data_IF_419612222281
#
_entry.id   IF_419612222281
#
_cell.length_a   1.000
_cell.length_b   1.000
_cell.length_c   1.000
_cell.angle_alpha   90.00
_cell.angle_beta   90.00
_cell.angle_gamma   90.00
#
_symmetry.space_group_name_H-M   'P 1'
#
loop_
_entity.id
_entity.type
_entity.pdbx_description
1 polymer ?
#
# COMPACT_ATOMS: atom_id res chain seq x y z
N UNK A 1 6.97 1.50 -19.92
CA UNK A 1 5.64 1.59 -19.45
C UNK A 1 5.07 0.61 -18.45
N UNK A 2 4.75 0.34 -17.04
CA UNK A 2 4.19 -0.41 -16.77
C UNK A 2 2.84 0.00 -16.97
N UNK A 3 2.00 -1.24 -18.23
CA UNK A 3 0.91 -1.25 -17.89
C UNK A 3 -0.04 -1.88 -17.26
N UNK A 4 -0.47 -1.22 -16.02
CA UNK A 4 -0.90 -1.77 -14.82
C UNK A 4 -2.61 -1.90 -15.57
N UNK A 5 -2.58 -3.19 -16.16
CA UNK A 5 -3.82 -3.62 -16.26
C UNK A 5 -4.78 -4.01 -15.20
N UNK A 6 -5.11 -2.97 -14.66
CA UNK A 6 -5.51 -3.21 -13.54
C UNK A 6 -6.98 -3.49 -13.35
N UNK A 7 -7.14 -4.74 -12.83
CA UNK A 7 -8.90 -5.15 -12.73
C UNK A 7 -10.00 -4.43 -12.61
N UNK A 8 -10.80 -3.76 -12.93
CA UNK A 8 -11.50 -2.91 -12.92
C UNK A 8 -12.10 -1.56 -12.68
N UNK A 9 -12.47 -0.72 -12.83
CA UNK A 9 -12.50 0.53 -12.98
C UNK A 9 -12.29 1.67 -11.62
N UNK A 10 -12.60 0.97 -10.54
CA UNK A 10 -12.15 1.33 -9.65
C UNK A 10 -10.29 1.07 -9.70
N UNK A 11 -10.00 0.25 -9.48
CA UNK A 11 -8.28 0.52 -9.12
C UNK A 11 -8.01 1.09 -10.12
N UNK A 12 -8.02 1.11 -11.16
CA UNK A 12 -7.24 2.13 -12.25
C UNK A 12 -7.95 3.64 -11.64
N UNK A 13 -8.81 4.24 -11.50
CA UNK A 13 -9.12 5.75 -10.56
C UNK A 13 -8.01 5.68 -9.31
N UNK A 14 -7.99 4.84 -8.14
CA UNK A 14 -7.38 4.77 -7.09
C UNK A 14 -5.97 5.16 -7.88
N UNK A 15 -5.52 4.41 -8.69
CA UNK A 15 -4.29 4.13 -9.09
C UNK A 15 -3.69 5.56 -9.74
N UNK A 16 -4.65 5.61 -10.42
CA UNK A 16 -4.37 7.45 -11.40
C UNK A 16 -4.27 8.39 -9.86
N UNK A 17 -5.10 8.38 -9.27
CA UNK A 17 -5.39 9.42 -7.68
C UNK A 17 -3.99 9.72 -7.10
N UNK A 18 -3.49 8.04 -6.67
CA UNK A 18 -2.30 7.46 -6.23
C UNK A 18 -0.82 8.02 -6.98
N UNK A 19 -0.73 8.05 -8.73
CA UNK A 19 0.36 8.73 -9.15
C UNK A 19 -0.23 10.06 -9.33
N UNK A 20 -1.30 10.73 -9.10
CA UNK A 20 -1.11 12.38 -9.23
C UNK A 20 -0.67 13.44 -8.01
N UNK A 21 -0.58 11.88 -6.75
CA UNK A 21 0.47 12.74 -5.64
C UNK A 21 1.68 13.39 -5.69
N UNK A 22 2.74 12.87 -6.54
CA UNK A 22 4.16 13.70 -6.88
C UNK A 22 3.79 14.24 -7.64
N UNK A 23 4.58 15.58 -7.18
CA UNK A 23 4.36 16.32 -8.27
C UNK A 23 5.61 16.54 -9.48
N UNK A 24 6.89 16.07 -8.49
CA UNK A 24 7.91 15.21 -9.80
C UNK A 24 7.48 14.23 -10.80
N UNK A 25 7.40 14.10 -12.07
CA UNK A 25 7.93 13.31 -12.99
C UNK A 25 8.95 12.14 -13.18
N UNK A 26 9.64 12.18 -11.82
CA UNK A 26 10.56 11.28 -11.74
C UNK A 26 9.93 10.71 -10.79
N UNK A 27 9.66 11.40 -9.27
CA UNK A 27 8.61 10.41 -8.21
C UNK A 27 7.67 9.83 -8.89
N UNK A 28 6.82 10.38 -9.84
CA UNK A 28 5.50 9.75 -10.39
C UNK A 28 6.42 8.39 -10.89
N UNK A 29 7.15 8.41 -11.89
CA UNK A 29 7.58 6.98 -12.48
C UNK A 29 8.36 6.20 -11.94
N UNK A 30 8.40 6.38 -10.64
CA UNK A 30 9.21 5.88 -9.79
C UNK A 30 8.07 4.62 -8.74
N UNK A 31 6.98 6.03 -8.45
CA UNK A 31 5.76 5.27 -7.77
C UNK A 31 5.19 4.32 -8.76
N UNK A 32 4.92 4.57 -9.65
CA UNK A 32 4.41 3.69 -11.00
C UNK A 32 5.09 2.37 -10.70
N UNK A 33 6.21 2.39 -10.46
CA UNK A 33 7.21 1.46 -11.07
C UNK A 33 7.07 0.17 -9.58
N UNK A 34 7.11 1.16 -8.29
CA UNK A 34 7.08 0.50 -7.21
C UNK A 34 5.49 -0.12 -6.90
N UNK A 35 4.10 0.21 -7.73
CA UNK A 35 2.88 -0.23 -7.69
C UNK A 35 3.26 -1.39 -8.53
N UNK A 36 4.06 -1.50 -9.46
CA UNK A 36 3.83 -1.97 -10.71
C UNK A 36 4.14 -3.69 -9.92
N UNK A 37 5.35 -2.92 -9.02
CA UNK A 37 5.96 -4.42 -8.39
C UNK A 37 5.59 -5.14 -7.97
N UNK A 38 4.86 -4.09 -7.09
CA UNK A 38 3.86 -4.63 -5.75
C UNK A 38 3.09 -5.49 -5.99
N UNK A 39 1.87 -5.10 -7.25
CA UNK A 39 0.87 -5.70 -7.64
C UNK A 39 1.12 -7.75 -8.85
N UNK A 40 2.86 -7.57 -9.39
CA UNK A 40 3.08 -8.49 -10.09
C UNK A 40 3.73 -9.92 -8.79
N UNK A 41 2.30 -10.56 -8.69
CA UNK A 41 2.18 -12.27 -8.19
C UNK A 41 3.37 -12.82 -8.46
N UNK A 42 3.95 -12.84 -9.42
CA UNK A 42 4.57 -14.10 -10.21
C UNK A 42 6.20 -13.70 -9.35
N UNK A 43 6.55 -12.22 -9.38
CA UNK A 43 8.06 -11.85 -8.71
C UNK A 43 7.79 -12.06 -7.41
N UNK A 44 9.52 -12.22 -7.19
CA UNK A 44 9.84 -11.63 -5.59
C UNK A 44 10.25 -10.32 -5.10
N UNK A 45 9.74 -9.78 -4.50
CA UNK A 45 9.60 -8.00 -4.55
C UNK A 45 11.15 -7.58 -3.87
N UNK A 46 11.94 -7.53 -5.12
CA UNK A 46 13.05 -7.21 -4.79
C UNK A 46 13.34 -5.95 -6.25
N UNK A 47 13.86 -4.94 -5.44
CA UNK A 47 13.59 -3.12 -6.31
C UNK A 47 14.40 -3.85 -7.57
N UNK A 48 15.79 -4.27 -7.63
CA UNK A 48 16.13 -4.50 -8.61
C UNK A 48 15.27 -5.26 -10.53
N UNK A 49 14.28 -5.68 -9.65
CA UNK A 49 13.27 -6.30 -10.93
C UNK A 49 12.52 -5.30 -11.59
N UNK A 50 12.95 -3.89 -11.08
CA UNK A 50 12.11 -2.75 -11.91
C UNK A 50 12.34 -2.10 -13.13
N UNK A 51 11.44 -2.60 -14.40
CA UNK A 51 12.14 -2.85 -15.33
C UNK A 51 12.03 -0.78 -16.29
N UNK A 52 11.50 -0.27 -15.47
CA UNK A 52 11.14 1.49 -15.93
C UNK A 52 12.12 2.28 -15.59
N UNK A 53 12.57 1.64 -14.38
CA UNK A 53 13.69 2.73 -13.03
C UNK A 53 14.64 1.92 -12.70
N UNK A 54 15.75 2.63 -12.30
CA UNK A 54 16.83 1.90 -11.38
C UNK A 54 16.39 1.23 -10.05
N UNK A 55 17.06 0.32 -9.34
CA UNK A 55 17.15 -0.02 -7.98
C UNK A 55 17.11 1.29 -7.29
N UNK A 56 18.26 1.63 -7.44
CA UNK A 56 18.58 3.35 -6.27
C UNK A 56 17.32 4.53 -6.93
N UNK A 57 16.62 4.49 -7.90
CA UNK A 57 15.55 5.71 -8.04
C UNK A 57 14.35 4.54 -7.11
N UNK A 58 13.87 3.72 -7.19
CA UNK A 58 13.29 3.23 -6.13
C UNK A 58 13.59 3.51 -4.97
N UNK A 59 15.04 3.06 -4.51
CA UNK A 59 15.39 3.42 -3.12
C UNK A 59 15.59 4.90 -2.75
N UNK A 60 15.74 5.71 -3.31
CA UNK A 60 15.34 7.11 -3.56
C UNK A 60 13.81 7.40 -2.91
N UNK A 61 13.18 6.79 -4.09
CA UNK A 61 11.71 6.64 -3.22
C UNK A 61 11.29 6.99 -2.12
N UNK A 62 11.67 5.42 -2.01
CA UNK A 62 10.79 4.97 -0.57
C UNK A 62 11.62 5.23 0.52
N UNK A 63 13.34 6.12 0.66
CA UNK A 63 14.00 6.42 1.91
C UNK A 63 14.71 7.86 2.17
N UNK A 64 14.19 8.58 1.03
CA UNK A 64 15.16 9.92 0.52
C UNK A 64 14.29 11.05 0.23
N UNK A 65 13.59 10.46 -0.80
CA UNK A 65 12.53 12.00 -1.08
C UNK A 65 11.10 12.25 -0.19
N UNK A 66 11.24 13.13 0.06
CA UNK A 66 10.18 14.14 0.68
C UNK A 66 8.89 14.28 -0.12
N UNK A 67 7.90 13.28 -0.20
CA UNK A 67 6.62 13.76 -1.02
C UNK A 67 5.79 13.12 -0.56
N UNK A 68 4.53 13.66 -0.59
CA UNK A 68 3.37 13.60 0.17
C UNK A 68 2.42 12.21 0.26
N UNK A 69 3.29 11.37 0.77
CA UNK A 69 2.94 10.54 1.14
C UNK A 69 1.59 10.40 2.61
N UNK A 70 1.35 11.33 3.38
CA UNK A 70 0.13 11.77 3.94
C UNK A 70 -0.86 11.52 2.93
N UNK A 71 -1.12 12.60 1.85
CA UNK A 71 -2.41 12.56 0.73
C UNK A 71 -2.16 10.98 0.13
N UNK A 72 -1.63 10.19 -0.14
CA UNK A 72 -1.17 8.82 -0.61
C UNK A 72 -2.76 8.36 0.54
N UNK A 73 -2.50 8.53 1.33
CA UNK A 73 -2.79 7.71 2.58
C UNK A 73 -4.29 7.91 2.97
N UNK A 74 -4.58 9.29 3.13
CA UNK A 74 -5.85 10.03 2.92
C UNK A 74 -6.40 9.46 1.48
N UNK A 75 -5.96 9.51 0.21
CA UNK A 75 -6.48 8.96 -1.00
C UNK A 75 -7.36 7.43 -0.77
N UNK A 76 -6.23 6.31 -0.34
CA UNK A 76 -6.47 5.25 0.47
C UNK A 76 -7.48 5.57 0.71
N UNK A 77 -7.52 5.80 1.87
CA UNK A 77 -8.75 5.73 3.15
C UNK A 77 -9.94 5.94 2.22
N UNK A 78 -9.99 7.14 1.65
CA UNK A 78 -11.44 7.97 1.35
C UNK A 78 -11.94 6.69 0.10
N UNK A 79 -11.09 6.34 -0.89
CA UNK A 79 -11.15 4.77 -1.76
C UNK A 79 -11.57 3.32 -1.03
N UNK A 80 -11.07 3.06 0.07
CA UNK A 80 -11.59 2.29 0.87
C UNK A 80 -12.82 2.77 1.96
N UNK A 81 -13.17 3.65 2.18
CA UNK A 81 -14.58 4.23 2.18
C UNK A 81 -15.92 4.32 1.46
N UNK A 82 -15.26 4.76 0.46
CA UNK A 82 -16.28 4.60 -0.67
C UNK A 82 -16.69 3.38 -0.84
N UNK A 83 -15.82 2.37 -0.71
CA UNK A 83 -15.91 1.17 -1.35
C UNK A 83 -17.22 0.38 -0.27
N UNK A 84 -17.02 0.93 1.01
CA UNK A 84 -17.39 0.28 2.16
C UNK A 84 -18.86 0.68 2.27
N UNK A 85 -18.91 1.97 2.02
CA UNK A 85 -20.07 3.02 2.11
C UNK A 85 -20.98 1.98 0.52
N UNK A 86 -20.38 1.90 -0.57
CA UNK A 86 -21.32 1.61 -1.85
C UNK A 86 -21.87 0.18 -1.22
N UNK A 87 -21.15 -0.82 -0.56
CA UNK A 87 -21.12 -2.08 -0.54
C UNK A 87 -22.36 -2.60 0.55
N UNK A 88 -22.82 -0.91 1.40
CA UNK A 88 -23.64 -1.19 2.67
C UNK A 88 -25.08 -0.33 1.89
N UNK A 89 -25.09 0.54 1.04
CA UNK A 89 -25.66 1.51 0.34
C UNK A 89 -27.66 0.86 0.32
N UNK A 90 -27.73 -0.45 0.14
CA UNK A 90 -28.97 -1.79 0.30
C UNK A 90 -29.22 -2.43 1.20
N UNK A 91 -28.75 -2.42 2.14
CA UNK A 91 -28.32 -3.19 3.05
C UNK A 91 -29.38 -2.88 4.60
N UNK A 92 -30.64 -3.43 5.02
CA UNK A 92 -31.28 -2.89 5.99
C UNK A 92 -30.38 -3.00 7.40
N UNK A 93 -29.47 -3.69 7.50
CA UNK A 93 -28.67 -3.99 8.63
C UNK A 93 -27.39 -4.34 8.15
N UNK A 94 -26.09 -3.16 8.03
CA UNK A 94 -25.16 -3.40 7.52
C UNK A 94 -24.28 -3.69 9.02
N UNK A 95 -23.35 -5.06 9.06
CA UNK A 95 -22.67 -5.31 10.39
C UNK A 95 -21.19 -4.89 9.88
N UNK A 96 -20.60 -4.14 10.20
CA UNK A 96 -18.90 -4.03 10.40
C UNK A 96 -18.50 -5.18 11.19
N UNK A 97 -17.71 -5.64 11.31
CA UNK A 97 -17.39 -6.67 11.64
C UNK A 97 -15.73 -5.97 11.63
N UNK A 98 -15.14 -5.16 13.24
CA UNK A 98 -13.69 -4.64 13.56
C UNK A 98 -13.04 -6.01 14.15
N UNK A 99 -11.42 -6.20 13.83
CA UNK A 99 -10.77 -7.33 14.26
C UNK A 99 -9.35 -6.25 14.59
N UNK A 100 -8.74 -6.69 15.49
CA UNK A 100 -7.31 -6.82 16.42
C UNK A 100 -6.30 -7.61 15.73
N UNK A 101 -5.52 -7.47 15.34
CA UNK A 101 -4.50 -8.32 14.70
C UNK A 101 -2.98 -7.82 15.31
N UNK A 102 -1.99 -8.73 15.47
CA UNK A 102 -0.63 -8.10 15.64
C UNK A 102 0.26 -8.72 14.92
N UNK A 103 0.41 -8.19 13.99
CA UNK A 103 1.41 -8.41 12.73
C UNK A 103 3.06 -7.90 13.32
N UNK A 104 3.80 -8.87 12.93
CA UNK A 104 5.29 -8.62 13.16
C UNK A 104 6.13 -8.52 11.95
N UNK A 105 6.50 -7.94 11.76
CA UNK A 105 7.65 -7.45 10.72
C UNK A 105 9.34 -7.30 10.78
N UNK A 106 9.58 -8.50 10.33
CA UNK A 106 11.35 -9.16 11.09
C UNK A 106 11.97 -8.12 10.86
N UNK A 107 13.01 -7.52 11.55
CA UNK A 107 13.89 -6.31 10.87
C UNK A 107 14.96 -7.05 9.91
N UNK A 108 15.27 -6.43 8.66
CA UNK A 108 15.81 -6.68 7.74
C UNK A 108 16.73 -5.23 7.56
N UNK A 109 17.98 -5.59 7.54
CA UNK A 109 18.76 -4.36 7.36
C UNK A 109 19.37 -4.10 8.91
N UNK A 110 20.48 -3.42 8.58
CA UNK A 110 21.47 -2.51 9.80
C UNK A 110 20.76 -1.59 11.02
N UNK A 111 19.86 -0.50 10.69
CA UNK A 111 18.76 0.36 11.83
C UNK A 111 17.90 -0.04 11.47
N UNK A 112 16.93 0.33 12.56
CA UNK A 112 15.08 0.43 12.58
C UNK A 112 14.78 0.71 13.90
N UNK A 113 14.56 1.87 14.27
CA UNK A 113 14.06 2.14 14.96
C UNK A 113 12.77 1.36 15.50
N UNK A 114 12.48 1.68 16.89
CA UNK A 114 11.48 0.23 17.65
C UNK A 114 11.19 -1.20 17.33
N UNK A 115 12.66 -1.24 17.15
CA UNK A 115 12.55 -2.56 16.81
C UNK A 115 12.64 -3.54 18.68
N UNK A 116 11.98 -4.81 18.79
CA UNK A 116 11.87 -5.55 19.48
C UNK A 116 11.88 -7.26 19.82
N UNK A 117 11.82 -7.91 20.49
CA UNK A 117 11.58 -9.79 20.27
C UNK A 117 10.22 -10.00 20.64
N UNK A 118 9.64 -10.14 19.94
CA UNK A 118 8.56 -10.39 20.24
C UNK A 118 7.77 -12.19 20.00
N UNK A 119 7.80 -13.13 20.27
CA UNK A 119 7.20 -14.38 19.93
C UNK A 119 8.65 -15.25 19.30
N UNK A 120 9.59 -14.99 19.27
CA UNK A 120 10.89 -15.16 18.64
C UNK A 120 11.12 -14.39 17.70
N UNK A 121 10.09 -13.14 17.16
CA UNK A 121 10.47 -12.69 15.85
C UNK A 121 11.20 -11.18 16.44
N UNK A 122 12.46 -11.13 16.10
CA UNK A 122 12.85 -9.69 16.24
C UNK A 122 12.83 -8.64 15.15
N UNK A 123 11.87 -7.55 15.43
CA UNK A 123 11.24 -7.04 14.67
C UNK A 123 10.31 -6.00 15.12
N UNK A 124 9.93 -4.97 13.94
CA UNK A 124 8.35 -4.03 14.68
C UNK A 124 7.36 -4.60 14.46
N UNK A 125 6.42 -4.88 15.58
CA UNK A 125 5.46 -5.04 15.77
C UNK A 125 4.46 -4.37 15.98
N UNK A 126 3.56 -4.42 15.13
CA UNK A 126 1.93 -4.01 14.24
C UNK A 126 0.99 -4.09 14.98
N UNK A 127 0.13 -3.36 15.87
CA UNK A 127 -1.49 -3.54 16.62
C UNK A 127 -2.08 -2.84 15.42
N UNK A 128 -2.78 -3.94 14.24
CA UNK A 128 -3.72 -3.58 13.03
C UNK A 128 -5.09 -3.84 13.35
N UNK A 129 -5.72 -2.69 13.55
CA UNK A 129 -7.22 -2.50 13.84
C UNK A 129 -7.85 -3.05 11.78
N UNK A 130 -8.39 -3.44 11.64
CA UNK A 130 -9.03 -3.84 10.51
C UNK A 130 -10.55 -4.06 10.47
N UNK A 131 -11.23 -3.46 9.75
CA UNK A 131 -12.63 -3.40 9.13
C UNK A 131 -13.09 -4.65 7.90
N UNK A 132 -13.82 -5.51 8.47
CA UNK A 132 -14.14 -6.47 7.75
C UNK A 132 -15.69 -6.21 6.75
N UNK A 133 -15.73 -6.48 5.92
CA UNK A 133 -17.84 -6.15 6.03
C UNK A 133 -18.11 -6.99 4.25
N UNK A 134 -18.50 -8.06 4.48
CA UNK A 134 -19.10 -9.11 3.46
C UNK A 134 -17.25 -9.64 2.99
N UNK A 135 -17.15 -9.36 1.27
CA UNK A 135 -15.61 -10.00 0.95
C UNK A 135 -14.81 -8.70 1.40
N UNK A 136 -15.20 -7.71 1.77
CA UNK A 136 -13.94 -6.33 1.71
C UNK A 136 -13.53 -6.22 2.91
N UNK A 137 -11.88 -6.06 3.03
CA UNK A 137 -11.04 -6.06 4.06
C UNK A 137 -10.30 -4.90 4.02
N UNK A 138 -10.16 -4.11 4.81
CA UNK A 138 -9.38 -2.73 5.13
C UNK A 138 -8.61 -2.69 6.43
N UNK A 139 -7.47 -2.04 6.48
CA UNK A 139 -7.01 -1.84 7.98
C UNK A 139 -7.16 -0.49 8.32
#
# INVERSE_FOLDING_TARGET
MWNLKLRGERAAILADALLSVPTSPYQQRSLEAALGLFLDLKTKKALHRAHTVSASALSRLLNVYEWDTAACWATLVQAQWDALLLAARRKHHPRLRLCVDLTSIPKTGRELPFVRVYHEVYGIHLVVLYAVYGDLKFP
#
